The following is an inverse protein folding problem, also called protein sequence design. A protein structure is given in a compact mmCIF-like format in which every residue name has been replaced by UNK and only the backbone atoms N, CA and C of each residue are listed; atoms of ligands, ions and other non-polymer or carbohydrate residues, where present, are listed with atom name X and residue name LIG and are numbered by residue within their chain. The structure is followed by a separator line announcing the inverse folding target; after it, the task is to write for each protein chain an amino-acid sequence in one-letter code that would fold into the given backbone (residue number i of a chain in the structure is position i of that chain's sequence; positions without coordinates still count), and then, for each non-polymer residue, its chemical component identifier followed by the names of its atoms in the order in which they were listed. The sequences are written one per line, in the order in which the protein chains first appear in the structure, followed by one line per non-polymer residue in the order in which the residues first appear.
data_IF_443587106033
#
_entry.id   IF_443587106033
#
_cell.length_a   1.000
_cell.length_b   1.000
_cell.length_c   1.000
_cell.angle_alpha   90.00
_cell.angle_beta   90.00
_cell.angle_gamma   90.00
#
_symmetry.space_group_name_H-M   'P 1'
#
loop_
_entity.id
_entity.type
_entity.pdbx_description
1 polymer ?
#
# COMPACT_ATOMS: atom_id res chain seq x y z
N UNK A 1 54.52 15.88 13.12
CA UNK A 1 53.84 15.95 12.63
C UNK A 1 53.04 14.79 12.59
N UNK A 2 52.30 15.35 12.29
CA UNK A 2 51.50 14.57 12.22
C UNK A 2 50.55 14.45 11.79
N UNK A 3 49.93 14.45 11.91
CA UNK A 3 49.10 14.09 11.43
C UNK A 3 48.20 13.25 11.32
N UNK A 4 47.53 12.76 11.38
CA UNK A 4 46.82 12.49 11.23
C UNK A 4 45.22 12.56 10.44
N UNK A 5 45.33 11.97 10.26
CA UNK A 5 44.19 12.09 10.27
C UNK A 5 42.87 11.60 9.93
N UNK A 6 42.90 11.54 9.80
CA UNK A 6 41.76 10.50 9.11
C UNK A 6 40.94 10.57 9.38
N UNK A 7 40.71 10.32 9.76
CA UNK A 7 40.03 10.06 9.71
C UNK A 7 38.93 9.96 9.19
N UNK A 8 38.43 9.82 9.02
CA UNK A 8 37.82 10.06 8.64
C UNK A 8 36.68 9.23 8.01
N UNK A 9 36.60 9.54 7.93
CA UNK A 9 35.36 9.07 7.32
C UNK A 9 34.74 8.10 7.13
N UNK A 10 34.64 7.81 7.19
CA UNK A 10 33.88 6.71 7.14
C UNK A 10 32.98 6.72 6.66
N UNK A 11 32.33 6.92 7.49
CA UNK A 11 31.39 6.63 8.28
C UNK A 11 30.02 6.32 7.36
N UNK A 12 29.95 7.03 6.42
CA UNK A 12 28.80 6.91 5.88
C UNK A 12 28.59 6.19 5.69
N UNK A 13 29.09 4.79 5.35
CA UNK A 13 28.25 4.01 5.02
C UNK A 13 27.31 4.05 5.41
N UNK A 14 26.90 3.51 6.08
CA UNK A 14 25.88 3.01 7.03
C UNK A 14 24.36 3.71 6.04
N UNK A 15 24.46 4.61 5.75
CA UNK A 15 23.85 5.35 5.11
C UNK A 15 22.56 4.49 4.47
N UNK A 16 23.25 3.30 4.26
CA UNK A 16 22.31 2.80 2.78
C UNK A 16 21.54 1.86 3.72
N UNK A 17 21.12 2.59 4.47
CA UNK A 17 19.64 2.01 5.35
C UNK A 17 18.99 1.59 3.89
N UNK A 18 18.78 -0.17 3.54
CA UNK A 18 17.55 -0.24 2.54
C UNK A 18 16.26 0.20 3.24
N UNK A 19 15.55 0.99 2.19
CA UNK A 19 13.92 0.86 2.68
C UNK A 19 13.39 -0.55 2.66
N UNK A 20 12.43 -0.94 3.16
CA UNK A 20 11.58 -1.76 3.07
C UNK A 20 11.36 -1.93 1.79
N UNK A 21 11.22 -3.01 0.76
CA UNK A 21 10.70 -2.72 -0.18
C UNK A 21 9.00 -3.23 -0.27
N UNK A 22 8.30 -2.70 -1.24
CA UNK A 22 6.78 -2.75 -1.23
C UNK A 22 6.51 -3.18 -1.96
N UNK A 23 4.80 -4.08 -1.44
CA UNK A 23 4.46 -4.93 -2.50
C UNK A 23 3.17 -4.50 -2.99
N UNK A 24 3.24 -4.40 -4.48
CA UNK A 24 1.91 -3.84 -5.13
C UNK A 24 0.29 -4.36 -4.82
N UNK A 25 -0.78 -3.42 -4.28
CA UNK A 25 -1.75 -3.96 -4.71
C UNK A 25 -2.46 -3.36 -5.77
N UNK A 26 -3.37 -4.64 -6.27
CA UNK A 26 -4.24 -4.23 -7.45
C UNK A 26 -5.29 -4.60 -7.04
N UNK A 27 -6.53 -3.90 -7.42
CA UNK A 27 -8.07 -4.61 -6.85
C UNK A 27 -8.61 -4.00 -8.90
N UNK A 28 -9.76 -4.63 -8.34
CA UNK A 28 -10.79 -4.85 -9.56
C UNK A 28 -12.27 -5.40 -9.21
N UNK A 29 -13.35 -5.00 -10.24
CA UNK A 29 -14.63 -5.20 -9.49
C UNK A 29 -15.66 -4.09 -8.97
N UNK A 30 -15.28 -3.62 -8.32
CA UNK A 30 -15.93 -2.33 -7.63
C UNK A 30 -16.07 -1.28 -8.52
N UNK A 31 -17.31 -0.57 -8.47
CA UNK A 31 -17.44 0.66 -9.19
C UNK A 31 -16.34 1.49 -8.87
N UNK A 32 -16.40 2.21 -10.38
CA UNK A 32 -15.14 2.98 -10.43
C UNK A 32 -15.11 4.32 -9.43
N UNK A 33 -15.94 4.66 -8.89
CA UNK A 33 -16.23 5.96 -8.08
C UNK A 33 -16.16 5.52 -6.62
N UNK A 34 -16.52 4.27 -6.47
CA UNK A 34 -15.88 3.93 -5.29
C UNK A 34 -14.70 4.64 -4.52
N UNK A 35 -14.74 4.77 -3.18
CA UNK A 35 -13.85 5.40 -2.31
C UNK A 35 -13.15 3.69 -1.68
N UNK A 36 -11.15 4.15 -1.78
CA UNK A 36 -10.60 2.86 -1.16
C UNK A 36 -10.04 3.77 -0.10
N UNK A 37 -9.80 2.87 1.03
CA UNK A 37 -9.27 3.55 2.23
C UNK A 37 -8.39 2.50 2.67
N UNK A 38 -6.87 2.79 2.66
CA UNK A 38 -6.45 1.82 3.49
C UNK A 38 -5.84 2.08 4.39
N UNK A 39 -5.90 1.35 6.01
CA UNK A 39 -5.47 1.44 6.92
C UNK A 39 -6.10 2.84 7.59
N UNK A 40 -7.42 2.94 7.09
CA UNK A 40 -8.10 4.24 8.16
C UNK A 40 -7.58 5.65 7.11
N UNK A 41 -6.86 5.48 5.67
CA UNK A 41 -6.51 6.53 5.08
C UNK A 41 -7.00 6.64 3.93
N UNK A 42 -7.96 7.34 3.43
CA UNK A 42 -8.20 7.72 2.08
C UNK A 42 -7.28 7.91 1.27
N UNK A 43 -6.98 6.70 0.37
CA UNK A 43 -6.49 6.83 -0.73
C UNK A 43 -6.99 7.53 -2.28
N UNK A 44 -7.89 7.06 -2.35
CA UNK A 44 -8.49 7.55 -3.53
C UNK A 44 -9.72 6.99 -4.15
N UNK A 45 -10.58 7.48 -5.38
CA UNK A 45 -11.48 6.21 -5.93
C UNK A 45 -11.07 4.93 -6.92
N UNK A 46 -11.79 4.60 -6.87
CA UNK A 46 -11.45 3.03 -7.27
C UNK A 46 -10.54 2.85 -8.45
N UNK A 47 -11.58 3.54 -9.84
CA UNK A 47 -10.61 3.98 -10.53
C UNK A 47 -8.59 4.07 -11.00
N UNK A 48 -8.58 4.84 -9.86
CA UNK A 48 -7.17 5.38 -9.86
C UNK A 48 -6.50 4.24 -8.96
N UNK A 49 -6.89 3.65 -8.05
CA UNK A 49 -6.21 2.40 -7.77
C UNK A 49 -6.29 1.48 -8.41
N UNK A 50 -7.01 0.85 -9.19
CA UNK A 50 -7.30 0.14 -10.32
C UNK A 50 -6.49 0.36 -11.15
N UNK A 51 -6.33 1.46 -11.72
CA UNK A 51 -5.26 1.79 -13.02
C UNK A 51 -3.49 1.92 -12.44
N UNK A 52 -3.63 2.54 -11.09
CA UNK A 52 -2.03 2.72 -10.61
C UNK A 52 -1.39 1.75 -9.42
N UNK A 53 -2.40 1.09 -8.83
CA UNK A 53 -1.92 0.27 -8.00
C UNK A 53 -1.44 0.92 -6.95
N UNK A 54 -1.76 0.09 -6.26
CA UNK A 54 -0.68 0.63 -4.40
C UNK A 54 0.03 0.29 -3.77
N UNK A 55 1.31 1.03 -3.44
CA UNK A 55 2.35 0.16 -2.96
C UNK A 55 2.17 0.28 -1.28
N UNK A 56 2.16 -0.97 -0.69
CA UNK A 56 1.81 -1.08 0.27
C UNK A 56 3.49 -1.79 1.22
N UNK A 57 3.78 -1.11 2.23
CA UNK A 57 4.93 -1.28 2.73
C UNK A 57 4.85 -2.98 3.84
N UNK A 58 5.93 -3.69 3.81
CA UNK A 58 5.41 -4.93 4.72
C UNK A 58 4.41 -5.17 5.47
N UNK A 59 3.65 -5.94 5.88
CA UNK A 59 3.10 -6.21 7.24
C UNK A 59 1.23 -5.84 6.75
N UNK A 60 0.40 -6.33 7.60
CA UNK A 60 -1.07 -6.19 8.05
C UNK A 60 -1.64 -4.73 7.37
N UNK A 61 -2.55 -4.98 6.44
CA UNK A 61 -2.93 -3.73 5.83
C UNK A 61 -4.50 -4.13 5.99
N UNK A 62 -5.55 -2.86 6.43
CA UNK A 62 -6.55 -3.16 5.97
C UNK A 62 -7.38 -2.70 4.67
N UNK A 63 -8.00 -2.84 4.25
CA UNK A 63 -8.29 -1.92 2.26
C UNK A 63 -9.66 -2.20 2.87
N UNK A 64 -10.42 -1.12 2.73
CA UNK A 64 -11.96 -0.61 2.87
C UNK A 64 -12.45 -0.24 1.45
N UNK A 65 -13.55 -0.12 1.03
CA UNK A 65 -13.81 0.04 -0.61
C UNK A 65 -15.44 0.36 -0.24
N UNK A 66 -15.82 1.70 -0.28
CA UNK A 66 -17.42 2.20 0.00
C UNK A 66 -17.19 2.84 -1.14
N UNK A 67 -18.85 2.74 -1.11
CA UNK A 67 -19.64 3.64 -1.90
C UNK A 67 -21.36 3.87 -1.23
N UNK A 68 -21.55 5.15 -1.45
CA UNK A 68 -22.80 5.45 -1.09
C UNK A 68 -23.88 4.17 -1.65
N UNK A 69 -24.73 3.80 -0.81
CA UNK A 69 -26.22 2.55 -1.58
C UNK A 69 -25.34 1.23 -1.42
N UNK A 70 -24.06 1.22 -0.99
CA UNK A 70 -23.82 -0.12 -1.07
C UNK A 70 -23.36 -0.26 0.45
N UNK A 71 -22.84 -1.98 0.72
CA UNK A 71 -22.30 -2.53 1.89
C UNK A 71 -20.82 -2.09 2.27
N UNK A 72 -20.01 -1.60 2.98
CA UNK A 72 -18.99 -1.63 3.15
C UNK A 72 -18.17 -2.55 2.73
N UNK A 73 -17.29 -2.69 1.95
CA UNK A 73 -16.31 -3.96 1.86
C UNK A 73 -15.02 -3.69 2.81
N UNK A 74 -14.30 -4.79 2.95
CA UNK A 74 -13.23 -4.61 4.36
C UNK A 74 -12.83 -6.24 3.99
N UNK A 75 -11.23 -5.80 3.68
CA UNK A 75 -10.27 -7.37 4.13
C UNK A 75 -9.13 -6.81 4.62
N UNK A 76 -8.50 -7.66 5.47
CA UNK A 76 -7.40 -7.66 5.95
C UNK A 76 -6.06 -8.34 5.08
N UNK A 77 -5.45 -7.86 4.54
CA UNK A 77 -4.20 -8.66 3.77
C UNK A 77 -2.94 -8.14 4.25
N UNK A 78 -1.76 -9.01 4.27
CA UNK A 78 -0.54 -9.29 4.61
C UNK A 78 0.40 -9.06 3.19
N UNK A 79 0.80 -7.89 3.58
CA UNK A 79 1.98 -7.42 2.21
C UNK A 79 3.42 -7.96 2.79
N UNK A 80 4.20 -8.73 1.95
CA UNK A 80 5.72 -9.39 1.98
C UNK A 80 6.35 -8.98 1.49
N UNK A 81 7.74 -8.69 1.78
CA UNK A 81 8.35 -8.19 0.63
C UNK A 81 8.87 -9.25 0.20
N UNK A 82 9.37 -9.00 -1.59
CA UNK A 82 9.34 -10.40 -2.63
C UNK A 82 8.47 -10.71 -3.41
N UNK A 83 7.12 -10.91 -2.89
CA UNK A 83 6.43 -11.54 -2.96
C UNK A 83 5.16 -10.64 -4.19
N UNK A 84 4.94 -11.24 -4.93
CA UNK A 84 4.31 -11.02 -6.23
C UNK A 84 2.87 -10.09 -5.39
N UNK A 85 2.26 -9.00 -6.64
CA UNK A 85 1.65 -8.24 -6.28
C UNK A 85 -0.07 -8.90 -5.50
N UNK A 86 -0.60 -8.36 -4.71
CA UNK A 86 -2.27 -8.78 -3.80
C UNK A 86 -2.95 -8.37 -4.65
N UNK A 87 -3.69 -9.42 -5.03
CA UNK A 87 -4.88 -9.11 -6.12
C UNK A 87 -5.84 -9.54 -5.36
N UNK A 88 -6.73 -8.10 -5.39
CA UNK A 88 -8.35 -8.10 -4.80
C UNK A 88 -9.40 -7.96 -5.88
N UNK A 89 -10.03 -9.28 -5.82
CA UNK A 89 -11.00 -8.77 -6.42
C UNK A 89 -12.73 -7.88 -5.66
N UNK A 90 -12.88 -7.45 -5.74
CA UNK A 90 -13.79 -6.52 -4.89
C UNK A 90 -15.39 -6.59 -5.41
N UNK A 91 -16.29 -6.92 -4.88
CA UNK A 91 -17.49 -6.56 -5.17
C UNK A 91 -18.45 -6.46 -4.10
N UNK A 92 -19.10 -5.30 -4.70
CA UNK A 92 -19.87 -4.79 -3.36
C UNK A 92 -21.32 -5.08 -3.21
N UNK A 93 -21.83 -5.34 -2.11
CA UNK A 93 -23.11 -5.52 -2.12
C UNK A 93 -24.21 -4.31 -1.75
N UNK A 94 -24.97 -4.24 -2.74
CA UNK A 94 -25.84 -3.24 -2.75
C UNK A 94 -27.12 -3.29 -1.38
N UNK A 95 -27.24 -2.57 -0.78
CA UNK A 95 -28.07 -1.95 0.22
C UNK A 95 -29.57 -2.08 -0.18
N UNK A 96 -30.26 -3.26 0.19
CA UNK A 96 -31.55 -2.97 0.22
C UNK A 96 -32.73 -1.69 0.32
N UNK A 97 -33.46 -1.44 -0.71
CA UNK A 97 -34.60 -0.08 -0.09
C UNK A 97 -35.31 -0.59 0.78
#
# INVERSE_FOLDING_TARGET
MRRSPFLLALALAGCAASSPRTTSLRVSGAPADASVTIDDKYIGAFVYVQRRGVALPPGKHRITVEKQGFFPWDRLVEAREGEPPVMLDVTLTRIPD
#
